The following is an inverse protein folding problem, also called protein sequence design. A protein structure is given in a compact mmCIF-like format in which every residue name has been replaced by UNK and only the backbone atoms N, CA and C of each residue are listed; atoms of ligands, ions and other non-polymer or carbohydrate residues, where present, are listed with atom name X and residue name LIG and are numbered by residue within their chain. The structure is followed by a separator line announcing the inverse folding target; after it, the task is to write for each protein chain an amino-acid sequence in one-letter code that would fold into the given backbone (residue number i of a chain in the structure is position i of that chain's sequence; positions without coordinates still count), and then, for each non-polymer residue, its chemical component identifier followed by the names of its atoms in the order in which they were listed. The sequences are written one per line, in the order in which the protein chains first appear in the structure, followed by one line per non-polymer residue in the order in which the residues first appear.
data_IF_517615064788
#
_entry.id   IF_517615064788
#
_cell.length_a   1.000
_cell.length_b   1.000
_cell.length_c   1.000
_cell.angle_alpha   90.00
_cell.angle_beta   90.00
_cell.angle_gamma   90.00
#
_symmetry.space_group_name_H-M   'P 1'
#
loop_
_entity.id
_entity.type
_entity.pdbx_description
1 polymer ?
#
# COMPACT_ATOMS: atom_id res chain seq x y z
N UNK A 1 22.32 -28.17 -6.31
CA UNK A 1 23.21 -28.54 -5.38
C UNK A 1 23.58 -27.64 -4.43
N UNK A 2 22.93 -26.50 -3.46
CA UNK A 2 22.17 -27.76 -2.69
C UNK A 2 20.62 -26.58 -2.16
N UNK A 3 19.92 -27.70 -2.41
CA UNK A 3 18.48 -28.02 -1.38
C UNK A 3 18.70 -27.56 0.25
N UNK A 4 18.19 -26.27 0.86
CA UNK A 4 18.12 -26.79 2.54
C UNK A 4 16.35 -26.39 2.70
N UNK A 5 16.14 -27.89 2.44
CA UNK A 5 14.86 -28.13 3.20
C UNK A 5 15.22 -28.55 4.61
N UNK A 6 14.43 -27.82 5.44
CA UNK A 6 13.92 -28.41 7.09
C UNK A 6 13.38 -27.68 7.56
N UNK A 7 11.80 -27.80 7.67
CA UNK A 7 10.79 -27.69 9.06
C UNK A 7 11.05 -28.20 9.99
N UNK A 8 11.27 -27.36 11.07
CA UNK A 8 11.02 -28.51 12.78
C UNK A 8 11.49 -27.51 13.54
N UNK A 9 10.46 -26.70 14.29
CA UNK A 9 9.94 -27.38 15.78
C UNK A 9 9.78 -26.16 16.64
N UNK A 10 8.43 -26.41 17.23
CA UNK A 10 8.13 -25.51 18.59
C UNK A 10 6.35 -25.06 18.45
N UNK A 11 5.39 -25.70 18.38
CA UNK A 11 4.22 -25.82 19.08
C UNK A 11 4.30 -25.17 20.24
N UNK A 12 3.58 -23.60 20.66
CA UNK A 12 2.86 -23.61 21.47
C UNK A 12 2.99 -22.07 22.26
N UNK A 13 1.71 -21.37 21.70
CA UNK A 13 0.98 -20.28 22.69
C UNK A 13 0.02 -19.47 21.20
N UNK A 14 -1.44 -20.01 21.32
CA UNK A 14 -2.26 -19.66 20.87
C UNK A 14 -2.71 -17.98 21.31
N UNK A 15 -1.70 -16.91 20.52
CA UNK A 15 -2.03 -15.75 21.49
C UNK A 15 -2.40 -15.17 20.08
N UNK A 16 -4.10 -14.09 20.45
CA UNK A 16 -4.58 -13.06 19.36
C UNK A 16 -3.85 -12.96 18.21
N UNK A 17 -5.00 -12.99 17.13
CA UNK A 17 -4.57 -12.74 15.85
C UNK A 17 -3.96 -11.37 15.25
N UNK A 18 -2.62 -11.23 15.54
CA UNK A 18 -2.35 -9.61 14.53
C UNK A 18 -1.86 -10.16 13.37
N UNK A 19 -2.01 -9.55 11.99
CA UNK A 19 -1.61 -10.02 10.69
C UNK A 19 -0.39 -11.15 10.53
N UNK A 20 -0.35 -12.23 10.00
CA UNK A 20 0.59 -13.10 9.67
C UNK A 20 1.00 -12.37 8.49
N UNK A 21 2.67 -12.00 8.25
CA UNK A 21 3.38 -10.97 7.18
C UNK A 21 3.49 -12.13 6.31
N UNK A 22 2.70 -12.18 5.11
CA UNK A 22 3.05 -12.88 3.61
C UNK A 22 4.25 -13.23 3.05
N UNK A 23 4.45 -14.07 2.53
CA UNK A 23 5.75 -13.81 1.96
C UNK A 23 6.14 -13.06 1.00
N UNK A 24 7.73 -12.82 0.69
CA UNK A 24 7.87 -11.97 -0.45
C UNK A 24 7.54 -12.95 -1.90
N UNK A 25 6.95 -11.68 -2.59
CA UNK A 25 6.42 -12.34 -3.76
C UNK A 25 4.92 -12.85 -3.87
N UNK A 26 4.67 -12.57 -2.74
CA UNK A 26 2.82 -13.27 -2.65
C UNK A 26 1.94 -12.35 -1.76
N UNK A 27 2.63 -11.27 -2.11
CA UNK A 27 1.67 -9.78 -1.77
C UNK A 27 1.76 -8.84 -2.61
N UNK A 28 0.71 -8.45 -2.59
CA UNK A 28 0.41 -7.08 -3.68
C UNK A 28 1.27 -5.39 -2.70
N UNK A 29 1.60 -4.72 -3.63
CA UNK A 29 1.99 -3.43 -3.16
C UNK A 29 1.21 -2.34 -2.16
N UNK A 30 -0.21 -2.49 -2.75
CA UNK A 30 -0.97 -2.09 -1.35
C UNK A 30 -1.13 -2.29 -0.06
N UNK A 31 -0.82 -4.28 0.05
CA UNK A 31 -0.79 -4.89 1.06
C UNK A 31 0.55 -4.91 2.08
N UNK A 32 1.68 -4.69 1.16
CA UNK A 32 3.03 -4.16 1.74
C UNK A 32 3.12 -2.83 2.23
N UNK A 33 2.44 -1.90 1.42
CA UNK A 33 2.22 -0.69 2.72
C UNK A 33 1.56 -0.07 3.83
N UNK A 34 0.44 -1.44 3.72
CA UNK A 34 -0.50 -1.53 4.77
C UNK A 34 0.37 -2.02 6.19
N UNK A 35 1.37 -3.13 5.82
CA UNK A 35 2.32 -3.82 6.91
C UNK A 35 3.28 -2.69 7.24
N UNK A 36 3.61 -2.48 6.33
CA UNK A 36 4.65 -0.79 6.65
C UNK A 36 4.40 -0.20 7.81
N UNK A 37 3.27 0.50 7.06
CA UNK A 37 2.54 1.04 7.78
C UNK A 37 2.17 0.91 9.47
N UNK A 38 2.13 -0.21 9.97
CA UNK A 38 1.76 -1.11 11.49
C UNK A 38 2.95 -1.14 12.09
N UNK A 39 3.80 -1.40 11.37
CA UNK A 39 5.47 -1.96 11.29
C UNK A 39 6.46 -0.96 11.50
N UNK A 40 6.51 0.10 10.83
CA UNK A 40 7.40 1.59 10.39
C UNK A 40 6.64 2.31 10.09
N UNK A 41 5.48 3.29 10.49
CA UNK A 41 4.77 3.91 10.51
C UNK A 41 5.63 5.73 10.17
N UNK A 42 6.58 5.82 10.39
CA UNK A 42 7.35 7.22 10.05
C UNK A 42 7.63 7.11 9.18
N UNK A 43 8.64 6.25 8.52
CA UNK A 43 9.15 5.49 7.39
C UNK A 43 8.38 6.57 5.81
N UNK A 44 9.71 7.50 5.67
CA UNK A 44 9.28 7.93 4.44
C UNK A 44 9.06 7.31 3.09
N UNK A 45 7.94 7.55 2.57
CA UNK A 45 7.46 7.06 1.43
C UNK A 45 7.94 8.08 0.19
N UNK A 46 7.52 9.15 0.23
CA UNK A 46 7.79 10.17 -0.72
C UNK A 46 8.20 11.16 -0.21
N UNK A 47 9.30 12.63 -1.08
CA UNK A 47 9.15 13.39 -0.60
C UNK A 47 8.70 14.53 -1.54
N UNK A 48 7.80 15.69 -1.25
CA UNK A 48 7.09 16.21 -2.25
C UNK A 48 7.38 17.90 -2.37
N UNK A 49 7.44 18.80 -3.01
CA UNK A 49 7.63 19.79 -2.93
C UNK A 49 6.16 20.55 -2.44
N UNK A 50 6.59 21.38 -1.76
CA UNK A 50 4.98 22.45 -0.72
C UNK A 50 4.19 23.01 -1.52
N UNK A 51 5.21 23.43 -2.97
CA UNK A 51 4.68 24.44 -3.92
C UNK A 51 5.28 24.58 -4.55
N UNK A 52 4.69 25.36 -5.74
CA UNK A 52 5.58 25.44 -7.59
C UNK A 52 7.16 25.99 -7.40
N UNK A 53 7.17 26.91 -5.98
CA UNK A 53 8.55 27.70 -5.30
C UNK A 53 9.29 26.34 -4.89
N UNK A 54 10.33 25.83 -5.24
CA UNK A 54 11.40 24.89 -4.62
C UNK A 54 12.17 25.55 -3.54
N UNK A 55 11.78 27.11 -3.31
CA UNK A 55 12.60 27.56 -1.80
C UNK A 55 11.58 27.54 -1.01
N UNK A 56 9.86 27.09 -1.07
CA UNK A 56 9.14 26.86 -0.09
C UNK A 56 9.92 25.56 0.49
N UNK A 57 10.57 24.81 -0.07
CA UNK A 57 10.56 23.64 0.72
C UNK A 57 10.05 22.33 -0.24
N UNK A 58 10.19 21.35 1.60
CA UNK A 58 9.70 19.82 0.69
C UNK A 58 9.00 19.67 2.03
N UNK A 59 8.24 18.48 1.75
CA UNK A 59 6.98 17.87 3.04
C UNK A 59 7.36 16.30 2.93
N UNK A 60 7.91 15.49 3.85
CA UNK A 60 7.96 13.97 3.94
C UNK A 60 6.50 13.41 4.10
N UNK A 61 6.47 12.76 3.19
CA UNK A 61 5.26 11.64 3.10
C UNK A 61 5.34 10.52 3.47
N UNK A 62 4.83 9.97 4.84
CA UNK A 62 5.22 8.87 5.56
C UNK A 62 4.64 7.81 5.14
N UNK A 63 4.45 6.22 5.06
CA UNK A 63 4.10 5.14 4.72
C UNK A 63 2.27 4.92 5.32
N UNK A 64 2.86 5.88 7.01
CA UNK A 64 1.19 5.64 7.15
C UNK A 64 0.36 7.13 6.56
N UNK A 65 0.78 7.87 6.44
CA UNK A 65 0.07 9.09 5.35
C UNK A 65 -0.63 8.03 4.18
N UNK A 66 0.34 7.49 3.53
CA UNK A 66 0.13 6.77 2.03
C UNK A 66 -0.94 6.02 2.42
N UNK A 67 -0.78 4.90 3.45
CA UNK A 67 -1.90 3.98 3.26
C UNK A 67 -3.24 4.25 4.09
N UNK A 68 -3.47 5.62 4.55
CA UNK A 68 -4.42 6.24 4.88
C UNK A 68 -5.17 6.89 3.68
N UNK A 69 -3.95 7.60 2.85
CA UNK A 69 -4.64 8.48 1.74
C UNK A 69 -4.99 7.42 0.81
N UNK A 70 -4.75 5.98 0.42
CA UNK A 70 -4.72 4.73 0.08
C UNK A 70 -5.94 4.08 -0.05
N UNK A 71 -6.25 4.00 1.57
CA UNK A 71 -7.33 3.46 2.18
C UNK A 71 -8.89 4.30 1.71
N UNK A 72 -8.75 6.01 2.28
CA UNK A 72 -9.54 7.02 1.82
C UNK A 72 -9.95 6.90 0.33
N UNK A 73 -8.88 6.71 -0.62
CA UNK A 73 -9.37 6.89 -1.94
C UNK A 73 -9.82 5.50 -2.44
N UNK A 74 -9.93 4.52 -2.23
CA UNK A 74 -9.78 2.96 -2.36
C UNK A 74 -12.16 3.08 -1.69
N UNK A 75 -12.16 3.55 -0.94
CA UNK A 75 -13.68 3.89 -0.28
C UNK A 75 -14.22 4.74 -1.27
N UNK A 76 -13.68 6.20 -1.23
CA UNK A 76 -14.01 6.96 -2.65
C UNK A 76 -14.47 6.25 -4.03
N UNK A 77 -13.55 5.30 -4.52
CA UNK A 77 -13.35 4.47 -5.91
C UNK A 77 -14.80 3.29 -5.55
N UNK A 78 -15.04 2.79 -4.45
CA UNK A 78 -15.99 2.03 -4.35
C UNK A 78 -17.59 2.56 -4.12
N UNK A 79 -17.09 3.93 -3.31
CA UNK A 79 -18.64 4.48 -3.73
C UNK A 79 -18.85 4.97 -4.48
N UNK A 80 -17.72 5.76 -6.17
CA UNK A 80 -18.31 6.06 -6.96
C UNK A 80 -19.11 5.34 -7.88
N UNK A 81 -17.87 4.71 -8.02
CA UNK A 81 -17.93 3.57 -9.71
C UNK A 81 -18.11 2.11 -9.07
N UNK A 82 -17.58 1.57 -7.84
CA UNK A 82 -17.95 0.59 -7.44
C UNK A 82 -16.78 -0.40 -7.19
N UNK A 83 -16.67 -1.55 -6.75
CA UNK A 83 -15.76 -2.83 -6.89
C UNK A 83 -16.18 -3.62 -8.65
N UNK A 84 -14.48 -3.78 -8.51
CA UNK A 84 -14.57 -4.95 -10.01
C UNK A 84 -14.28 -6.47 -9.41
N UNK A 85 -14.82 -6.83 -9.88
CA UNK A 85 -15.11 -8.48 -9.68
C UNK A 85 -14.57 -9.13 -11.11
N UNK A 86 -14.05 -8.59 -12.18
CA UNK A 86 -13.61 -8.56 -13.36
C UNK A 86 -12.15 -8.23 -13.39
N UNK A 87 -11.60 -7.82 -12.77
CA UNK A 87 -10.43 -7.02 -13.09
C UNK A 87 -10.46 -6.25 -14.58
N UNK A 88 -11.73 -5.19 -14.25
CA UNK A 88 -11.85 -4.04 -15.25
C UNK A 88 -10.69 -2.91 -15.36
N UNK A 89 -10.61 -2.37 -15.87
CA UNK A 89 -9.69 -0.96 -16.50
C UNK A 89 -10.17 0.21 -15.70
N UNK A 90 -9.32 0.94 -14.88
CA UNK A 90 -9.91 2.42 -14.50
C UNK A 90 -9.13 3.49 -15.22
N UNK A 91 -9.20 4.41 -15.82
CA UNK A 91 -8.25 5.21 -16.21
C UNK A 91 -8.26 6.33 -15.35
N UNK A 92 -6.86 6.98 -14.86
CA UNK A 92 -6.35 8.13 -13.96
C UNK A 92 -6.40 9.23 -15.02
N UNK A 93 -6.36 10.45 -15.13
CA UNK A 93 -5.66 11.29 -15.77
C UNK A 93 -5.50 12.38 -14.58
N UNK A 94 -4.67 12.78 -14.53
CA UNK A 94 -3.86 14.36 -13.80
C UNK A 94 -2.59 14.41 -13.74
N UNK A 95 -1.79 15.89 -12.89
CA UNK A 95 -0.59 15.67 -12.82
C UNK A 95 0.15 14.41 -12.20
N UNK A 96 1.48 14.21 -12.87
CA UNK A 96 2.46 13.08 -12.58
C UNK A 96 3.30 13.48 -11.05
N UNK A 97 2.20 13.29 -10.68
CA UNK A 97 3.09 13.37 -8.97
C UNK A 97 2.39 12.04 -8.17
N UNK A 98 2.76 12.08 -7.30
CA UNK A 98 2.12 11.08 -6.07
C UNK A 98 0.86 10.90 -5.63
N UNK A 99 0.28 11.37 -6.41
CA UNK A 99 -1.13 10.72 -6.61
C UNK A 99 -1.54 9.69 -7.31
N UNK A 100 -0.91 9.62 -8.59
CA UNK A 100 -0.85 8.60 -9.49
C UNK A 100 -0.61 6.62 -8.34
N UNK A 101 0.08 6.85 -7.54
CA UNK A 101 0.76 5.83 -7.17
C UNK A 101 -0.11 5.43 -6.29
N UNK A 102 -1.26 6.89 -5.12
CA UNK A 102 -1.84 6.29 -3.97
C UNK A 102 -3.31 5.84 -4.86
N UNK A 103 -3.97 6.49 -5.98
CA UNK A 103 -4.94 5.99 -6.88
C UNK A 103 -4.50 4.87 -7.42
N UNK A 104 -3.60 4.37 -7.78
CA UNK A 104 -3.33 2.88 -8.71
C UNK A 104 -3.44 2.04 -6.94
N UNK A 105 -2.99 1.84 -5.84
CA UNK A 105 -2.89 1.25 -4.75
C UNK A 105 -4.10 1.41 -4.67
N UNK A 106 -5.40 2.23 -4.72
CA UNK A 106 -6.65 2.15 -4.20
C UNK A 106 -7.20 1.41 -5.52
N UNK A 107 -7.33 1.57 -6.62
CA UNK A 107 -7.78 0.94 -7.60
C UNK A 107 -7.34 -0.83 -7.31
N UNK A 108 -6.48 -0.71 -7.36
CA UNK A 108 -5.54 -2.50 -6.56
C UNK A 108 -6.94 -3.02 -5.63
N UNK A 109 -6.78 -2.36 -4.56
CA UNK A 109 -7.85 -2.95 -3.48
C UNK A 109 -9.06 -2.87 -3.47
N UNK A 110 -10.15 -2.25 -4.69
CA UNK A 110 -11.16 -2.11 -5.58
C UNK A 110 -11.15 -3.04 -6.26
N UNK A 111 -10.39 -4.13 -6.63
CA UNK A 111 -10.46 -5.19 -7.86
C UNK A 111 -9.89 -4.48 -9.29
N UNK A 112 -9.73 -3.40 -9.34
CA UNK A 112 -9.21 -2.84 -11.17
C UNK A 112 -7.84 -3.17 -11.11
N UNK A 113 -7.33 -3.24 -12.37
CA UNK A 113 -5.74 -3.23 -13.15
C UNK A 113 -5.35 -1.79 -13.59
#
# INVERSE_FOLDING_TARGET
MLDIDTNGLGNGTKGSSAFERLPVGERTLPELADELALSDPSRIWATIARASDVSDGFLDVTVKELANAVNATAWWIEGKIGRSDKFATIAYQGASDIRYAIFWFAAIKCGYK
#
